data_IF_488267775690
#
_entry.id   IF_488267775690
#
_cell.length_a   1.000
_cell.length_b   1.000
_cell.length_c   1.000
_cell.angle_alpha   90.00
_cell.angle_beta   90.00
_cell.angle_gamma   90.00
#
_symmetry.space_group_name_H-M   'P 1'
#
loop_
_entity.id
_entity.type
_entity.pdbx_description
1 polymer ?
#
# COMPACT_ATOMS: atom_id res chain seq x y z
N UNK A 1 -21.58 5.30 -9.45
CA UNK A 1 -20.34 5.11 -8.47
C UNK A 1 -20.86 6.08 -6.93
N UNK A 2 -20.01 5.57 -5.93
CA UNK A 2 -20.30 6.14 -4.96
C UNK A 2 -19.54 5.64 -3.92
N UNK A 3 -19.62 5.77 -2.23
CA UNK A 3 -18.57 5.21 -1.18
C UNK A 3 -18.88 4.26 -0.99
N UNK A 4 -18.71 2.59 -0.31
CA UNK A 4 -19.09 2.00 -0.06
C UNK A 4 -17.93 0.62 0.90
N UNK A 5 -18.74 -0.54 1.42
CA UNK A 5 -17.62 -1.35 2.01
C UNK A 5 -18.29 -2.57 1.28
N UNK A 6 -17.03 -3.57 1.22
CA UNK A 6 -17.49 -4.74 1.23
C UNK A 6 -16.22 -5.75 2.02
N UNK A 7 -17.43 -6.55 2.64
CA UNK A 7 -16.33 -7.97 3.20
C UNK A 7 -16.86 -9.27 2.28
N UNK A 8 -15.55 -9.63 1.87
CA UNK A 8 -15.23 -10.75 1.22
C UNK A 8 -15.51 -12.11 1.95
N UNK A 9 -15.69 -12.89 1.04
CA UNK A 9 -16.15 -14.28 1.70
C UNK A 9 -15.02 -14.88 2.35
N UNK A 10 -13.55 -14.61 1.54
CA UNK A 10 -12.24 -14.82 2.18
C UNK A 10 -11.36 -14.59 3.13
N UNK A 11 -12.96 -13.33 4.02
CA UNK A 11 -12.20 -12.50 5.01
C UNK A 11 -11.36 -11.05 5.05
N UNK A 12 -11.32 -10.96 3.89
CA UNK A 12 -10.91 -9.86 3.56
C UNK A 12 -11.65 -8.40 3.57
N UNK A 13 -11.48 -6.96 3.53
CA UNK A 13 -12.73 -6.20 3.40
C UNK A 13 -12.00 -5.42 2.85
N UNK A 14 -12.99 -4.59 2.19
CA UNK A 14 -12.60 -2.99 1.49
C UNK A 14 -13.62 -1.91 1.94
N UNK A 15 -13.83 -0.89 2.03
CA UNK A 15 -14.04 0.40 2.36
C UNK A 15 -13.61 1.46 1.16
N UNK A 16 -14.12 2.13 0.75
CA UNK A 16 -13.37 3.26 -0.13
C UNK A 16 -14.54 3.43 -1.95
N UNK A 17 -14.05 4.08 -2.84
CA UNK A 17 -14.70 4.40 -3.17
C UNK A 17 -14.96 3.27 -4.98
N UNK A 18 -16.02 3.18 -5.45
CA UNK A 18 -16.25 2.65 -6.38
C UNK A 18 -16.51 3.68 -7.67
N UNK A 19 -16.82 3.04 -8.96
CA UNK A 19 -16.83 3.94 -10.39
C UNK A 19 -17.22 2.50 -10.90
N UNK A 20 -18.06 2.63 -11.76
CA UNK A 20 -18.49 1.91 -12.52
C UNK A 20 -18.04 0.07 -12.45
N UNK A 21 -18.88 -0.13 -10.86
CA UNK A 21 -18.73 -1.55 -9.95
C UNK A 21 -17.31 -1.92 -10.02
N UNK A 22 -15.88 -0.91 -9.61
CA UNK A 22 -14.85 -1.07 -9.83
C UNK A 22 -14.40 -0.22 -8.73
N UNK A 23 -13.02 -0.57 -7.94
CA UNK A 23 -12.37 0.08 -6.83
C UNK A 23 -11.62 1.62 -7.60
N UNK A 24 -12.33 2.39 -6.94
CA UNK A 24 -11.71 3.84 -7.40
C UNK A 24 -11.59 4.86 -6.45
N UNK A 25 -10.50 5.34 -7.02
CA UNK A 25 -10.13 7.46 -5.80
C UNK A 25 -9.97 6.03 -4.01
N UNK A 26 -9.61 6.98 -3.21
CA UNK A 26 -9.52 6.29 -1.92
C UNK A 26 -10.40 5.29 -1.80
N UNK A 27 -9.34 4.46 -0.69
CA UNK A 27 -9.91 3.09 -0.44
C UNK A 27 -8.70 2.50 0.51
N UNK A 28 -9.17 1.62 1.50
CA UNK A 28 -8.83 0.58 2.44
C UNK A 28 -8.94 -0.44 2.37
N UNK A 29 -8.24 -1.11 1.93
CA UNK A 29 -7.88 -3.03 1.45
C UNK A 29 -7.54 -2.98 2.86
N UNK A 30 -8.31 -4.58 3.83
CA UNK A 30 -7.65 -5.05 4.65
C UNK A 30 -7.91 -6.62 4.33
N UNK A 31 -6.39 -6.93 4.52
CA UNK A 31 -6.24 -8.28 3.89
C UNK A 31 -6.82 -9.67 5.74
N UNK A 32 -7.24 -10.75 4.96
CA UNK A 32 -7.51 -11.47 6.53
C UNK A 32 -5.89 -11.98 6.91
N UNK A 33 -4.74 -12.02 6.67
CA UNK A 33 -4.12 -11.86 7.16
C UNK A 33 -3.27 -10.83 8.35
N UNK A 34 -3.89 -10.00 7.91
CA UNK A 34 -3.72 -8.53 8.77
C UNK A 34 -2.77 -7.47 8.02
N UNK A 35 -2.35 -7.46 6.80
CA UNK A 35 -2.22 -6.39 5.63
C UNK A 35 -3.23 -5.52 5.69
N UNK A 36 -2.77 -4.22 5.70
CA UNK A 36 -3.53 -3.16 5.38
C UNK A 36 -3.06 -2.57 4.19
N UNK A 37 -3.68 -1.41 3.01
CA UNK A 37 -3.40 -0.67 2.33
C UNK A 37 -4.51 0.07 2.41
N UNK A 38 -3.83 1.92 2.28
CA UNK A 38 -4.83 2.69 1.94
C UNK A 38 -3.97 3.52 1.18
N UNK A 39 -5.02 3.96 0.28
CA UNK A 39 -4.10 4.78 -1.26
C UNK A 39 -5.16 5.16 -2.27
N UNK A 40 -4.46 5.57 -3.60
CA UNK A 40 -5.79 5.48 -4.64
C UNK A 40 -6.08 4.19 -5.16
N UNK A 41 -6.98 3.95 -6.03
CA UNK A 41 -7.37 2.55 -6.39
C UNK A 41 -8.00 3.62 -7.99
N UNK A 42 -7.41 2.67 -8.78
CA UNK A 42 -7.95 2.98 -10.42
C UNK A 42 -8.18 1.69 -10.93
N UNK A 43 -9.26 1.08 -11.64
CA UNK A 43 -9.35 0.19 -12.09
C UNK A 43 -9.74 -1.16 -11.87
N UNK A 44 -9.67 -1.30 -10.01
CA UNK A 44 -9.53 -2.24 -9.46
C UNK A 44 -8.03 -2.09 -8.65
N UNK A 45 -6.98 -1.87 -9.29
CA UNK A 45 -5.84 -1.86 -8.88
C UNK A 45 -5.60 -0.76 -7.86
N UNK A 46 -4.67 -0.79 -6.77
CA UNK A 46 -3.58 0.46 -6.36
C UNK A 46 -3.03 1.17 -6.92
N UNK A 47 -2.89 1.91 -7.14
CA UNK A 47 -2.41 3.28 -8.34
C UNK A 47 -2.17 4.06 -7.33
N UNK A 48 -1.43 5.27 -7.68
CA UNK A 48 -1.39 6.84 -7.64
C UNK A 48 0.06 6.65 -5.56
N UNK A 49 -1.27 7.57 -4.84
CA UNK A 49 -0.53 7.61 -3.48
C UNK A 49 -0.93 6.33 -2.46
N UNK A 50 0.05 5.82 -2.06
CA UNK A 50 -0.41 5.06 -1.04
C UNK A 50 0.34 4.35 0.18
N UNK A 51 0.00 3.40 1.09
CA UNK A 51 0.03 3.35 2.39
C UNK A 51 0.13 1.70 2.59
N UNK A 52 0.85 0.93 2.55
CA UNK A 52 0.55 -0.47 2.85
C UNK A 52 1.31 -0.58 4.04
N UNK A 53 0.35 -1.64 4.85
CA UNK A 53 1.29 -2.26 6.38
C UNK A 53 1.06 -3.27 6.59
N UNK A 54 2.42 -3.70 7.13
CA UNK A 54 2.50 -5.35 7.40
C UNK A 54 1.84 -5.56 8.83
N UNK A 55 1.56 -7.05 9.19
CA UNK A 55 0.89 -7.22 10.27
C UNK A 55 2.53 -7.38 11.55
N UNK A 56 3.37 -7.37 11.07
CA UNK A 56 4.45 -7.06 11.91
C UNK A 56 4.08 -5.35 12.57
N UNK A 57 4.03 -4.86 11.65
CA UNK A 57 3.99 -3.19 12.21
C UNK A 57 5.02 -2.27 10.87
N UNK A 58 5.90 -3.35 9.84
CA UNK A 58 6.36 -2.36 9.02
C UNK A 58 5.40 -2.00 7.99
N UNK A 59 5.92 -0.74 7.58
CA UNK A 59 5.07 0.12 6.26
C UNK A 59 5.83 0.48 5.26
N UNK A 60 5.03 0.73 3.72
CA UNK A 60 5.52 1.14 3.12
C UNK A 60 4.72 2.37 2.33
N UNK A 61 5.33 3.51 2.65
CA UNK A 61 4.97 4.98 2.09
C UNK A 61 5.31 5.66 0.75
N UNK A 62 4.61 5.21 -0.48
CA UNK A 62 5.20 5.13 -2.26
C UNK A 62 3.98 5.99 -3.00
N UNK A 63 4.63 5.60 -3.68
CA UNK A 63 3.83 5.82 -5.27
C UNK A 63 3.39 4.19 -6.01
N UNK A 64 2.62 3.79 -5.81
CA UNK A 64 1.67 2.46 -6.51
C UNK A 64 1.65 2.42 -8.18
N UNK A 65 1.68 1.86 -9.04
CA UNK A 65 1.57 1.39 -10.63
C UNK A 65 0.95 0.11 -10.60
N UNK A 66 -0.21 -0.08 -11.13
CA UNK A 66 -0.82 -1.59 -11.00
C UNK A 66 -0.13 -2.59 -9.97
N UNK A 67 -0.86 -2.12 -8.85
CA UNK A 67 -0.75 -2.91 -7.80
C UNK A 67 0.37 -2.86 -6.92
N UNK A 68 1.57 -2.45 -7.70
CA UNK A 68 3.30 -2.73 -7.33
C UNK A 68 3.50 -0.89 -6.79
N UNK A 69 4.61 -1.17 -5.59
CA UNK A 69 5.29 -0.04 -5.77
C UNK A 69 6.22 0.43 -6.73
N UNK A 70 6.15 1.83 -6.81
CA UNK A 70 7.14 2.19 -7.91
C UNK A 70 7.35 3.58 -7.50
N UNK A 71 8.75 4.27 -8.41
CA UNK A 71 8.82 5.15 -7.99
C UNK A 71 9.65 5.61 -6.57
N UNK A 72 9.58 7.04 -5.88
CA UNK A 72 10.03 7.19 -4.33
C UNK A 72 9.24 6.67 -3.27
N UNK A 73 9.86 6.24 -2.44
CA UNK A 73 8.96 5.57 -1.16
C UNK A 73 9.87 5.26 -0.29
N UNK A 74 8.89 5.36 1.31
CA UNK A 74 9.95 4.96 2.51
C UNK A 74 9.61 3.46 2.62
N UNK A 75 10.39 2.77 3.11
CA UNK A 75 10.07 1.69 3.71
C UNK A 75 10.92 1.41 5.33
N UNK A 76 9.41 1.74 6.05
CA UNK A 76 10.10 1.46 7.53
C UNK A 76 9.31 0.18 8.10
N UNK A 77 10.72 -0.04 8.74
CA UNK A 77 10.65 -1.94 9.51
C UNK A 77 9.74 -1.33 10.54
N UNK A 78 9.38 -2.25 11.18
CA UNK A 78 8.98 -2.68 12.85
C UNK A 78 9.90 -2.04 13.66
N UNK A 79 10.89 -2.06 14.00
CA UNK A 79 11.85 -1.55 14.76
C UNK A 79 12.31 -0.16 14.39
N UNK A 80 11.62 0.59 13.74
CA UNK A 80 11.90 1.59 13.43
C UNK A 80 12.89 2.29 12.32
N UNK A 81 13.74 1.36 12.02
CA UNK A 81 14.93 1.56 10.87
C UNK A 81 13.79 1.80 9.45
N UNK A 82 14.66 2.05 8.71
CA UNK A 82 13.95 2.81 7.29
C UNK A 82 14.27 2.78 6.22
N UNK A 83 14.08 2.88 5.13
CA UNK A 83 14.89 2.99 3.90
C UNK A 83 14.21 3.99 3.04
N UNK A 84 14.52 4.68 2.46
CA UNK A 84 14.05 5.85 1.40
C UNK A 84 14.88 5.59 0.23
N UNK A 85 14.11 5.50 -1.24
CA UNK A 85 14.80 5.30 -2.62
C UNK A 85 13.56 4.96 -3.44
N UNK A 86 14.44 5.00 -4.34
CA UNK A 86 13.76 4.14 -5.87
C UNK A 86 12.91 2.71 -5.94
N UNK A 87 11.99 2.73 -6.05
CA UNK A 87 11.13 0.88 -6.35
C UNK A 87 10.61 1.53 -7.72
N UNK A 88 11.07 -0.18 -8.26
CA UNK A 88 10.51 -0.71 -9.67
C UNK A 88 9.84 -1.87 -9.80
N UNK A 89 8.48 -1.98 -9.98
CA UNK A 89 8.01 -3.59 -9.98
C UNK A 89 7.89 -4.12 -8.52
N UNK A 90 7.64 -3.52 -7.36
CA UNK A 90 7.74 -3.63 -5.81
C UNK A 90 9.08 -4.01 -5.66
N UNK A 91 10.49 -3.74 -6.53
CA UNK A 91 11.68 -4.11 -5.48
C UNK A 91 12.29 -2.87 -5.67
N UNK A 92 13.01 -3.01 -4.26
CA UNK A 92 14.08 -1.81 -4.38
C UNK A 92 15.37 -1.63 -5.54
N UNK A 93 14.63 -0.57 -6.41
CA UNK A 93 15.98 -0.81 -7.67
C UNK A 93 16.90 0.86 -6.76
N UNK A 94 18.32 0.30 -6.96
CA UNK A 94 19.44 1.71 -6.56
C UNK A 94 19.86 2.28 -5.25
N UNK A 95 20.07 3.48 -5.14
CA UNK A 95 21.04 3.58 -4.10
C UNK A 95 20.32 4.85 -3.46
N UNK A 96 19.97 3.78 -2.24
CA UNK A 96 18.47 4.85 -1.12
C UNK A 96 19.63 4.83 0.18
N UNK A 97 18.87 6.03 0.98
CA UNK A 97 19.51 6.24 2.92
C UNK A 97 18.71 5.24 3.34
N UNK A 98 19.77 4.45 4.02
CA UNK A 98 19.60 3.88 4.81
C UNK A 98 19.46 4.07 6.49
N UNK A 99 18.81 4.25 7.25
CA UNK A 99 19.03 4.24 8.71
C UNK A 99 18.44 3.37 9.24
N UNK A 100 19.46 2.68 10.01
CA UNK A 100 19.54 1.87 10.93
C UNK A 100 19.33 2.38 12.43
N UNK A 101 18.48 1.74 13.17
CA UNK A 101 18.72 2.39 14.71
C UNK A 101 19.40 1.07 15.24
N UNK A 102 20.93 1.68 15.26
CA UNK A 102 21.89 0.77 16.36
C UNK A 102 21.52 0.99 17.74
N UNK A 103 21.23 -0.52 18.35
CA UNK A 103 20.69 -0.69 19.15
C UNK A 103 21.70 -0.31 20.29
#
# INVERSE_FOLDING_TARGET
DGFGGITFANGDSYTGGFMEDRRYGKGKYKWKNGCEYYGDYGDDECCGKGVMIWPDGSRYEGDFVRSQREGIGRFTLADGSYYVGEWKGGQCEGEGVRHWLSR
#
